data_IF_339707955307
#
_entry.id   IF_339707955307
#
_cell.length_a   1.000
_cell.length_b   1.000
_cell.length_c   1.000
_cell.angle_alpha   90.00
_cell.angle_beta   90.00
_cell.angle_gamma   90.00
#
_symmetry.space_group_name_H-M   'P 1'
#
loop_
_entity.id
_entity.type
_entity.pdbx_description
1 polymer ?
#
# COMPACT_ATOMS: atom_id res chain seq x y z
N UNK A 1 -6.86 1.17 0.76
CA UNK A 1 -7.43 -0.28 -0.56
C UNK A 1 -6.64 -0.30 -1.97
N UNK A 2 -6.05 -1.26 -2.53
CA UNK A 2 -5.55 -1.62 -3.57
C UNK A 2 -6.41 -1.97 -4.51
N UNK A 3 -6.77 -1.74 -5.68
CA UNK A 3 -7.83 -2.15 -6.63
C UNK A 3 -7.03 -2.72 -7.96
N UNK A 4 -7.01 -3.71 -8.23
CA UNK A 4 -6.35 -4.42 -10.02
C UNK A 4 -7.70 -3.95 -10.74
N UNK A 5 -6.90 -3.85 -11.94
CA UNK A 5 -8.21 -3.40 -13.25
C UNK A 5 -8.97 -5.03 -13.23
N UNK A 6 -8.05 -6.44 -13.06
CA UNK A 6 -8.92 -7.70 -12.84
C UNK A 6 -10.21 -7.71 -12.02
N UNK A 7 -9.95 -6.43 -11.42
CA UNK A 7 -11.51 -6.26 -9.74
C UNK A 7 -10.69 -7.33 -8.86
N UNK A 8 -9.97 -7.54 -8.50
CA UNK A 8 -9.28 -8.20 -6.95
C UNK A 8 -8.99 -7.26 -6.51
N UNK A 9 -8.70 -6.94 -5.01
CA UNK A 9 -8.72 -5.99 -3.95
C UNK A 9 -7.49 -6.53 -3.28
N UNK A 10 -6.78 -6.21 -3.17
CA UNK A 10 -5.74 -5.90 -1.43
C UNK A 10 -6.04 -4.51 -0.35
N UNK A 11 -6.38 -5.24 0.78
CA UNK A 11 -6.76 -4.64 1.53
C UNK A 11 -5.63 -4.20 2.69
N UNK A 12 -4.89 -3.16 3.43
CA UNK A 12 -4.02 -3.53 4.35
C UNK A 12 -3.57 -2.32 5.31
N UNK A 13 -3.15 -2.34 6.43
CA UNK A 13 -3.18 -1.75 6.64
C UNK A 13 -1.71 -0.44 7.33
N UNK A 14 -1.50 0.28 7.27
CA UNK A 14 -0.29 1.41 8.03
C UNK A 14 -0.55 2.21 8.74
N UNK A 15 0.74 2.56 9.46
CA UNK A 15 0.96 3.67 10.53
C UNK A 15 1.52 4.90 9.82
N UNK A 16 1.97 4.71 8.64
CA UNK A 16 2.72 5.96 7.94
C UNK A 16 1.76 6.49 7.01
N UNK A 17 2.11 7.56 6.77
CA UNK A 17 1.71 8.27 5.45
C UNK A 17 1.17 7.49 4.39
N UNK A 18 0.09 7.49 3.79
CA UNK A 18 -0.74 6.55 3.22
C UNK A 18 -0.02 6.82 1.51
N UNK A 19 0.10 7.94 1.48
CA UNK A 19 0.91 8.34 -0.06
C UNK A 19 2.72 7.78 0.07
N UNK A 20 3.11 7.36 0.91
CA UNK A 20 4.31 6.72 0.70
C UNK A 20 4.04 5.83 1.01
N UNK A 21 3.09 4.71 1.49
CA UNK A 21 3.01 3.12 1.46
C UNK A 21 1.93 2.83 0.02
N UNK A 22 1.66 3.96 -0.71
CA UNK A 22 1.29 3.19 -2.47
C UNK A 22 2.44 3.55 -2.90
N UNK A 23 3.57 4.60 -2.93
CA UNK A 23 4.89 4.71 -3.27
C UNK A 23 5.28 3.55 -3.40
N UNK A 24 5.91 2.88 -2.15
CA UNK A 24 6.59 1.84 -2.09
C UNK A 24 5.88 0.75 -3.20
N UNK A 25 4.33 0.42 -2.76
CA UNK A 25 3.69 -0.70 -3.49
C UNK A 25 3.89 -0.30 -5.20
N UNK A 26 4.23 0.79 -5.65
CA UNK A 26 3.90 0.84 -6.92
C UNK A 26 5.62 0.81 -7.29
N UNK A 27 6.68 0.73 -6.62
CA UNK A 27 8.09 0.56 -6.73
C UNK A 27 8.54 -0.96 -6.61
N UNK A 28 7.87 -1.80 -5.97
CA UNK A 28 7.60 -3.33 -5.84
C UNK A 28 7.07 -3.64 -7.01
N UNK A 29 5.98 -2.98 -7.27
CA UNK A 29 5.23 -3.73 -8.70
C UNK A 29 6.09 -3.82 -9.93
N UNK A 30 7.37 -2.24 -9.86
CA UNK A 30 7.75 -2.17 -10.91
C UNK A 30 9.19 -2.90 -11.31
N UNK A 31 9.64 -3.35 -9.98
CA UNK A 31 10.91 -3.98 -9.82
C UNK A 31 10.44 -5.03 -9.24
N UNK A 32 9.83 -6.13 -9.36
CA UNK A 32 9.34 -7.09 -8.98
C UNK A 32 10.17 -7.98 -9.17
N UNK A 33 10.72 -8.60 -8.30
CA UNK A 33 11.82 -10.10 -8.55
C UNK A 33 11.37 -10.94 -7.43
N UNK A 34 11.36 -11.96 -8.09
CA UNK A 34 10.67 -13.39 -7.24
C UNK A 34 11.92 -13.92 -5.64
N UNK A 35 11.27 -14.17 -4.27
CA UNK A 35 12.38 -14.02 -3.50
C UNK A 35 12.92 -12.81 -2.97
N UNK A 36 12.65 -12.47 -3.05
CA UNK A 36 13.22 -10.99 -2.55
C UNK A 36 12.19 -9.97 -1.88
N UNK A 37 12.45 -8.95 -1.27
CA UNK A 37 11.77 -7.69 -0.21
C UNK A 37 10.29 -7.55 -1.91
N UNK A 38 10.95 -7.34 -3.09
CA UNK A 38 9.80 -6.67 -3.48
C UNK A 38 8.73 -7.79 -4.12
N UNK A 39 9.23 -8.95 -3.37
CA UNK A 39 7.90 -10.15 -3.73
C UNK A 39 6.80 -10.19 -2.97
N UNK A 40 5.66 -8.66 -2.78
CA UNK A 40 4.77 -8.52 -2.53
C UNK A 40 3.86 -9.45 -2.98
N UNK A 41 2.47 -9.50 -2.31
CA UNK A 41 1.08 -10.57 -2.69
C UNK A 41 1.04 -9.35 -4.28
N UNK A 42 0.71 -8.09 -3.95
CA UNK A 42 0.58 -6.93 -5.06
C UNK A 42 1.35 -6.76 -6.40
N UNK A 43 2.64 -7.02 -5.69
CA UNK A 43 3.79 -7.03 -7.29
C UNK A 43 3.51 -8.62 -7.65
N UNK A 44 3.74 -9.12 -7.09
CA UNK A 44 3.20 -10.77 -7.53
C UNK A 44 2.13 -11.12 -8.08
N UNK A 45 1.22 -10.68 -7.96
CA UNK A 45 -0.38 -10.61 -8.92
C UNK A 45 0.26 -9.74 -10.12
N UNK A 46 0.69 -8.67 -9.88
CA UNK A 46 1.18 -7.98 -11.37
C UNK A 46 1.82 -8.42 -11.86
N UNK A 47 2.75 -9.25 -12.04
CA UNK A 47 3.63 -9.71 -12.23
C UNK A 47 3.07 -11.10 -13.49
N UNK A 48 2.37 -12.09 -12.61
CA UNK A 48 1.62 -13.05 -12.93
C UNK A 48 0.26 -12.52 -13.89
N UNK A 49 -0.04 -11.52 -14.19
CA UNK A 49 -1.14 -10.96 -14.70
C UNK A 49 -1.06 -9.94 -15.70
N UNK A 50 0.33 -9.58 -16.02
CA UNK A 50 0.78 -8.78 -17.12
C UNK A 50 -0.02 -7.37 -16.65
N UNK A 51 0.26 -6.98 -16.06
CA UNK A 51 -0.68 -6.09 -15.38
C UNK A 51 0.47 -4.79 -15.54
N UNK A 52 -0.30 -3.61 -15.56
CA UNK A 52 0.95 -2.38 -15.48
C UNK A 52 0.78 -1.28 -14.40
N UNK A 53 1.66 -0.84 -13.67
CA UNK A 53 1.81 -0.30 -12.57
C UNK A 53 0.34 0.93 -12.49
N UNK A 54 0.42 1.41 -13.87
CA UNK A 54 -0.31 2.96 -13.91
C UNK A 54 -1.96 2.20 -14.25
N UNK A 55 -2.61 1.01 -13.85
CA UNK A 55 -3.98 1.08 -13.79
C UNK A 55 -4.00 0.29 -12.81
N UNK A 56 -2.67 0.45 -11.54
CA UNK A 56 -3.07 0.40 -10.05
C UNK A 56 -3.97 1.64 -9.40
N UNK A 57 -5.52 1.31 -8.70
CA UNK A 57 -6.17 2.35 -8.45
C UNK A 57 -5.81 1.91 -7.06
N UNK A 58 -6.06 3.18 -6.14
CA UNK A 58 -6.11 2.99 -4.50
C UNK A 58 -7.27 4.03 -3.81
N UNK A 59 -7.85 3.69 -2.48
CA UNK A 59 -8.42 4.77 -1.99
C UNK A 59 -8.50 4.29 -0.47
N UNK A 60 -8.76 5.04 0.43
CA UNK A 60 -8.26 5.08 1.88
C UNK A 60 -9.83 4.88 2.22
N UNK A 61 -9.90 3.47 2.61
CA UNK A 61 -11.17 3.06 3.41
C UNK A 61 -11.42 3.96 4.80
N UNK A 62 -10.73 3.87 5.75
CA UNK A 62 -10.83 4.69 6.99
C UNK A 62 -9.62 4.91 7.72
N UNK A 63 -10.16 6.11 8.53
CA UNK A 63 -8.71 7.11 8.90
C UNK A 63 -9.13 6.92 10.62
N UNK A 64 -8.55 5.88 11.23
CA UNK A 64 -8.36 5.79 12.50
C UNK A 64 -7.35 7.02 13.44
N UNK A 65 -7.93 7.82 14.19
CA UNK A 65 -7.21 8.41 15.13
C UNK A 65 -6.63 7.84 15.95
N UNK A 66 -5.09 7.63 16.01
CA UNK A 66 -4.43 6.93 17.40
C UNK A 66 -4.95 7.39 18.62
N UNK A 67 -5.88 6.81 19.62
CA UNK A 67 -6.21 6.96 20.80
C UNK A 67 -5.04 7.43 21.68
N UNK A 68 -4.94 9.24 21.86
CA UNK A 68 -4.08 10.04 22.75
C UNK A 68 -3.46 8.87 24.20
N UNK A 69 -2.41 7.97 24.28
CA UNK A 69 -2.12 7.24 24.99
C UNK A 69 -0.88 8.54 25.52
N UNK A 70 -1.47 9.45 26.54
CA UNK A 70 -0.32 10.67 26.92
C UNK A 70 0.86 10.08 26.74
N UNK A 71 1.56 10.84 25.79
CA UNK A 71 2.70 10.91 26.10
C UNK A 71 3.32 12.05 24.65
N UNK A 72 2.84 13.29 24.69
CA UNK A 72 4.29 14.71 23.95
C UNK A 72 4.35 14.45 22.79
N UNK A 73 3.46 15.35 21.74
CA UNK A 73 3.48 16.03 20.96
C UNK A 73 4.58 15.37 19.95
N UNK A 74 4.56 15.19 19.06
CA UNK A 74 4.81 14.71 17.72
C UNK A 74 4.32 15.00 16.23
N UNK A 75 3.91 16.35 15.78
CA UNK A 75 3.34 15.97 14.53
C UNK A 75 3.63 15.19 13.53
N UNK A 76 3.19 13.90 13.42
CA UNK A 76 3.07 13.03 11.84
C UNK A 76 1.79 12.33 12.51
N UNK A 77 0.93 12.78 11.86
CA UNK A 77 -0.82 11.94 11.78
C UNK A 77 -0.65 10.77 10.51
N UNK A 78 -0.50 9.86 11.79
CA UNK A 78 -0.59 7.89 10.91
C UNK A 78 -1.68 7.94 10.70
N UNK A 79 -1.82 7.40 9.42
CA UNK A 79 -3.13 7.40 8.89
C UNK A 79 -3.25 5.39 8.22
N UNK A 80 -4.21 4.83 8.76
CA UNK A 80 -4.24 3.34 8.34
C UNK A 80 -4.95 2.80 7.81
#
# INVERSE_FOLDING_TARGET
MLKCPCGIVYVGQTIRKVKERIKEHKGDIRNFKKDTATDTPVSRHFNMNKHHVSQLKWLVLEVVESPHRGATIGSGCPIV
#
